data_IF_618620468970
#
_entry.id   IF_618620468970
#
_cell.length_a   1.000
_cell.length_b   1.000
_cell.length_c   1.000
_cell.angle_alpha   90.00
_cell.angle_beta   90.00
_cell.angle_gamma   90.00
#
_symmetry.space_group_name_H-M   'P 1'
#
loop_
_entity.id
_entity.type
_entity.pdbx_description
1 polymer ?
#
# COMPACT_ATOMS: atom_id res chain seq x y z
N UNK A 1 -14.45 21.77 10.79
CA UNK A 1 -13.07 21.76 10.05
C UNK A 1 -12.66 23.06 10.36
N UNK A 2 -13.37 24.27 9.73
CA UNK A 2 -12.39 25.44 10.08
C UNK A 2 -12.49 26.01 11.33
N UNK A 3 -13.57 26.19 11.86
CA UNK A 3 -13.34 26.36 13.44
C UNK A 3 -12.56 25.92 14.45
N UNK A 4 -11.78 24.30 13.74
CA UNK A 4 -10.93 23.40 14.88
C UNK A 4 -9.82 24.22 14.35
N UNK A 5 -9.63 24.34 13.37
CA UNK A 5 -8.19 24.81 12.48
C UNK A 5 -7.70 26.15 12.96
N UNK A 6 -8.52 27.26 13.02
CA UNK A 6 -8.70 28.56 13.84
C UNK A 6 -8.19 28.44 15.10
N UNK A 7 -9.01 27.64 15.79
CA UNK A 7 -8.36 27.48 17.54
C UNK A 7 -7.43 26.78 17.67
N UNK A 8 -7.31 26.07 16.90
CA UNK A 8 -5.69 25.01 16.76
C UNK A 8 -4.26 26.47 16.37
N UNK A 9 -4.79 27.29 15.14
CA UNK A 9 -4.51 27.85 14.96
C UNK A 9 -3.62 29.28 16.28
N UNK A 10 -4.63 29.49 16.91
CA UNK A 10 -4.42 30.38 17.88
C UNK A 10 -3.89 30.11 19.18
N UNK A 11 -4.63 28.77 19.01
CA UNK A 11 -3.15 28.29 20.69
C UNK A 11 -1.92 28.16 20.34
N UNK A 12 -1.93 27.71 18.95
CA UNK A 12 -0.05 27.23 18.47
C UNK A 12 0.52 28.82 18.63
N UNK A 13 0.23 30.10 18.05
CA UNK A 13 0.62 31.14 18.53
C UNK A 13 0.86 31.68 20.13
N UNK A 14 -0.13 31.22 20.98
CA UNK A 14 -0.22 31.54 21.88
C UNK A 14 0.57 31.07 22.81
N UNK A 15 0.80 29.74 23.07
CA UNK A 15 1.99 29.12 23.53
C UNK A 15 2.85 27.85 23.16
N UNK A 16 3.71 28.54 22.28
CA UNK A 16 4.69 28.22 21.24
C UNK A 16 5.63 26.99 22.12
N UNK A 17 6.10 27.69 23.36
CA UNK A 17 7.37 27.02 24.19
C UNK A 17 6.70 25.70 24.46
N UNK A 18 4.94 25.44 25.04
CA UNK A 18 4.25 24.54 25.62
C UNK A 18 4.36 23.08 24.62
N UNK A 19 4.12 23.74 23.17
CA UNK A 19 3.68 22.63 22.35
C UNK A 19 5.44 21.95 21.75
N UNK A 20 6.54 23.24 22.09
CA UNK A 20 7.92 22.30 21.14
C UNK A 20 8.61 21.39 22.61
N UNK A 21 7.76 21.34 23.95
CA UNK A 21 8.16 20.52 24.95
C UNK A 21 7.19 19.20 24.65
N UNK A 22 6.22 19.01 24.37
CA UNK A 22 5.45 18.38 24.01
C UNK A 22 5.82 17.53 23.00
N UNK A 23 6.08 18.04 21.72
CA UNK A 23 6.23 17.47 20.48
C UNK A 23 8.18 17.06 20.58
N UNK A 24 8.78 17.50 21.41
CA UNK A 24 10.03 17.13 21.90
C UNK A 24 9.64 15.77 22.45
N UNK A 25 9.00 15.56 23.85
CA UNK A 25 8.24 14.02 23.98
C UNK A 25 7.80 13.30 23.56
N UNK A 26 7.42 13.67 22.25
CA UNK A 26 6.56 13.15 21.36
C UNK A 26 7.30 11.83 20.03
N UNK A 27 8.82 12.10 20.21
CA UNK A 27 10.04 11.58 20.14
C UNK A 27 10.39 10.17 21.13
N UNK A 28 9.62 10.09 21.76
CA UNK A 28 9.70 8.65 22.56
C UNK A 28 9.80 7.58 21.49
N UNK A 29 11.43 7.57 21.78
CA UNK A 29 11.93 6.40 20.97
C UNK A 29 11.45 5.13 21.00
N UNK A 30 10.61 4.59 20.09
CA UNK A 30 9.49 3.72 19.89
C UNK A 30 9.66 2.55 20.49
N UNK A 31 9.79 2.19 21.53
CA UNK A 31 10.73 0.74 22.50
C UNK A 31 10.57 0.12 21.61
N UNK A 32 11.92 -0.15 20.83
CA UNK A 32 12.58 -1.33 20.16
C UNK A 32 11.55 -2.90 19.72
N UNK A 33 10.98 -3.02 20.75
CA UNK A 33 10.16 -4.33 20.27
C UNK A 33 8.64 -3.55 19.88
N UNK A 34 7.90 -2.51 20.24
CA UNK A 34 6.59 -2.06 20.19
C UNK A 34 6.72 -2.19 18.65
N UNK A 35 7.29 -2.36 17.29
CA UNK A 35 6.72 -2.37 16.21
C UNK A 35 6.72 -3.42 15.66
N UNK A 36 7.82 -4.72 16.68
CA UNK A 36 7.89 -6.05 16.34
C UNK A 36 6.08 -6.76 17.14
N UNK A 37 5.71 -6.37 18.30
CA UNK A 37 4.34 -7.00 18.96
C UNK A 37 3.34 -6.22 18.24
N UNK A 38 3.14 -5.19 17.41
CA UNK A 38 2.10 -4.54 17.26
C UNK A 38 2.04 -5.73 15.61
N UNK A 39 2.48 -5.86 15.01
CA UNK A 39 2.79 -6.63 13.26
C UNK A 39 2.79 -8.20 13.88
N UNK A 40 3.22 -8.45 14.84
CA UNK A 40 2.45 -10.24 15.37
C UNK A 40 1.32 -9.73 15.42
N UNK A 41 1.06 -9.29 16.38
CA UNK A 41 -0.38 -9.13 17.05
C UNK A 41 -1.57 -8.77 15.78
N UNK A 42 -1.04 -8.02 14.25
CA UNK A 42 -2.08 -7.59 13.23
C UNK A 42 -2.01 -9.11 12.56
N UNK A 43 -0.44 -10.03 12.50
CA UNK A 43 -0.69 -10.96 11.54
C UNK A 43 -2.26 -11.85 12.65
N UNK A 44 -1.61 -12.05 13.76
CA UNK A 44 -2.54 -12.79 14.89
C UNK A 44 -3.90 -12.49 14.63
N UNK A 45 -4.32 -11.67 14.68
CA UNK A 45 -5.73 -10.69 14.46
C UNK A 45 -6.29 -11.07 13.32
N UNK A 46 -5.40 -11.43 12.05
CA UNK A 46 -5.73 -11.25 10.41
C UNK A 46 -5.72 -12.95 10.36
N UNK A 47 -5.07 -13.83 10.79
CA UNK A 47 -5.39 -15.01 11.05
C UNK A 47 -6.51 -15.62 11.63
N UNK A 48 -6.50 -15.11 12.56
CA UNK A 48 -7.92 -15.18 13.67
C UNK A 48 -9.21 -14.84 12.70
N UNK A 49 -9.30 -14.12 12.27
CA UNK A 49 -10.45 -13.24 11.40
C UNK A 49 -10.96 -13.90 9.70
N UNK A 50 -9.68 -14.73 9.32
CA UNK A 50 -9.39 -15.46 8.12
C UNK A 50 -9.96 -16.35 8.49
N UNK A 51 -9.81 -17.26 9.48
CA UNK A 51 -9.83 -18.60 10.08
C UNK A 51 -11.19 -19.14 9.70
N UNK A 52 -12.64 -18.32 10.04
CA UNK A 52 -13.64 -18.70 9.80
C UNK A 52 -14.26 -18.75 8.15
N UNK A 53 -13.93 -17.95 7.17
CA UNK A 53 -14.03 -17.68 6.06
C UNK A 53 -13.29 -18.67 4.91
N UNK A 54 -11.89 -18.94 5.20
CA UNK A 54 -11.13 -20.15 4.49
C UNK A 54 -11.23 -21.89 5.41
N UNK A 55 -11.39 -21.47 7.06
CA UNK A 55 -10.94 -23.13 6.73
C UNK A 55 -9.41 -22.92 7.16
N UNK A 56 -8.91 -24.14 8.53
CA UNK A 56 -7.61 -24.19 8.59
C UNK A 56 -7.11 -24.73 7.36
N UNK A 57 -6.72 -23.74 6.13
CA UNK A 57 -5.94 -24.20 5.06
C UNK A 57 -4.84 -24.40 4.66
N UNK A 58 -3.87 -24.79 3.96
CA UNK A 58 -2.21 -24.25 3.45
C UNK A 58 -2.41 -22.30 3.00
N UNK A 59 -3.46 -22.32 2.37
CA UNK A 59 -4.16 -20.71 1.52
C UNK A 59 -4.00 -20.10 2.75
N UNK A 60 -4.66 -20.20 3.69
CA UNK A 60 -4.26 -19.39 4.77
C UNK A 60 -3.11 -18.68 5.10
N UNK A 61 -2.15 -19.61 5.77
CA UNK A 61 -0.74 -19.43 5.99
C UNK A 61 -0.03 -18.60 4.76
N UNK A 62 -0.30 -19.21 3.68
CA UNK A 62 0.93 -18.46 2.90
C UNK A 62 -0.18 -17.52 1.86
N UNK A 63 -1.05 -16.84 2.10
CA UNK A 63 -1.79 -15.51 1.92
C UNK A 63 -1.11 -14.80 2.70
N UNK A 64 -1.71 -15.46 4.00
CA UNK A 64 -0.77 -14.56 5.32
C UNK A 64 0.31 -14.23 5.33
N UNK A 65 1.27 -14.60 4.78
CA UNK A 65 2.81 -14.00 4.65
C UNK A 65 2.90 -14.15 3.48
N UNK A 66 2.51 -13.49 2.56
CA UNK A 66 2.45 -12.82 1.45
C UNK A 66 1.95 -11.34 1.07
N UNK A 67 0.49 -11.74 2.12
CA UNK A 67 -0.06 -9.70 2.78
C UNK A 67 1.20 -9.44 3.34
N UNK A 68 1.87 -9.52 4.85
CA UNK A 68 2.67 -9.07 5.94
C UNK A 68 3.94 -8.97 5.08
N UNK A 69 4.22 -9.66 4.05
CA UNK A 69 5.56 -9.77 3.64
C UNK A 69 6.02 -8.31 3.32
N UNK A 70 5.51 -7.26 2.53
CA UNK A 70 6.15 -5.57 2.09
C UNK A 70 6.69 -5.52 3.81
N UNK A 71 5.94 -5.51 4.58
CA UNK A 71 5.89 -4.87 6.14
C UNK A 71 7.16 -5.57 6.60
N UNK A 72 7.85 -6.98 6.13
CA UNK A 72 8.42 -7.71 6.58
C UNK A 72 9.85 -7.81 5.80
N UNK A 73 9.84 -6.85 4.39
CA UNK A 73 10.77 -6.56 3.68
C UNK A 73 11.60 -5.16 4.08
N UNK A 74 10.19 -4.21 4.54
CA UNK A 74 10.72 -3.21 5.34
C UNK A 74 11.79 -2.42 5.85
N UNK A 75 11.82 -4.07 6.56
CA UNK A 75 12.83 -3.79 7.63
C UNK A 75 14.54 -4.31 7.03
N UNK A 76 14.30 -5.10 5.79
CA UNK A 76 15.17 -5.43 5.40
C UNK A 76 15.65 -4.24 3.97
N UNK A 77 15.38 -3.76 3.68
CA UNK A 77 15.09 -2.55 2.62
C UNK A 77 16.06 -1.63 2.92
N UNK A 78 16.20 -1.45 3.94
CA UNK A 78 17.60 -0.44 3.80
C UNK A 78 19.38 -0.83 3.24
N UNK A 79 19.11 -2.15 2.58
CA UNK A 79 19.98 -2.97 2.28
C UNK A 79 20.40 -3.14 0.80
N UNK A 80 19.19 -2.75 -0.06
CA UNK A 80 19.51 -3.23 -1.35
C UNK A 80 19.24 -2.25 -2.37
N UNK A 81 20.31 -2.27 -3.36
CA UNK A 81 20.59 -1.08 -4.43
C UNK A 81 19.17 -0.31 -4.50
N UNK A 82 19.48 0.77 -4.79
CA UNK A 82 18.24 1.67 -5.41
C UNK A 82 18.68 2.20 -6.67
N UNK A 83 17.49 1.92 -7.54
CA UNK A 83 17.93 2.50 -9.19
C UNK A 83 17.28 3.73 -9.38
N UNK A 84 18.20 4.85 -9.93
CA UNK A 84 17.31 5.95 -10.37
C UNK A 84 16.28 5.78 -11.30
N UNK A 85 15.99 5.10 -12.46
CA UNK A 85 15.11 4.43 -13.60
C UNK A 85 14.10 3.98 -12.85
N UNK A 86 14.19 3.43 -11.76
CA UNK A 86 12.54 3.00 -11.31
C UNK A 86 11.39 3.51 -11.03
N UNK A 87 12.04 5.05 -10.03
CA UNK A 87 11.27 6.07 -9.98
C UNK A 87 10.35 6.48 -11.03
N UNK A 88 10.61 6.21 -12.27
CA UNK A 88 9.69 6.91 -13.12
C UNK A 88 8.74 6.06 -13.80
N UNK A 89 8.94 4.58 -13.57
CA UNK A 89 8.04 3.12 -14.18
C UNK A 89 6.81 3.39 -13.38
N UNK A 90 7.39 3.55 -11.77
CA UNK A 90 6.30 3.13 -10.57
C UNK A 90 5.06 3.99 -10.78
N UNK A 91 3.45 3.42 -10.74
CA UNK A 91 2.56 4.69 -11.07
C UNK A 91 2.31 5.26 -9.57
N UNK A 92 2.35 6.24 -9.35
CA UNK A 92 2.03 6.91 -8.53
C UNK A 92 0.54 7.65 -8.08
N UNK A 93 0.11 8.29 -6.62
CA UNK A 93 -1.10 9.03 -6.74
C UNK A 93 -2.10 8.22 -7.27
N UNK A 94 -2.69 8.46 -7.26
CA UNK A 94 -4.45 8.21 -8.15
C UNK A 94 -4.15 6.73 -9.13
N UNK A 95 -3.32 6.95 -10.21
CA UNK A 95 -2.55 6.03 -11.08
C UNK A 95 -2.30 4.43 -10.20
N UNK A 96 -1.63 4.63 -9.13
CA UNK A 96 -1.19 3.07 -8.26
C UNK A 96 -2.44 2.26 -8.15
N UNK A 97 -3.72 3.14 -7.06
CA UNK A 97 -4.77 2.70 -6.81
C UNK A 97 -6.01 2.44 -8.11
N UNK A 98 -5.76 2.94 -8.75
CA UNK A 98 -6.07 2.34 -10.66
C UNK A 98 -5.57 0.62 -10.90
N UNK A 99 -4.41 0.69 -11.00
CA UNK A 99 -3.67 -0.07 -11.41
C UNK A 99 -3.77 -1.33 -10.45
N UNK A 100 -4.36 -1.37 -8.56
CA UNK A 100 -4.56 -1.84 -7.54
C UNK A 100 -5.54 -2.42 -8.29
N UNK A 101 -6.73 -1.41 -7.95
CA UNK A 101 -7.97 -1.67 -8.19
C UNK A 101 -8.49 -3.04 -9.64
N UNK A 102 -7.42 -2.63 -10.94
CA UNK A 102 -7.90 -3.54 -12.27
C UNK A 102 -7.29 -4.49 -11.82
N UNK A 103 -6.04 -4.66 -11.40
CA UNK A 103 -5.41 -5.91 -11.32
C UNK A 103 -6.31 -6.65 -10.54
N UNK A 104 -6.80 -6.34 -9.62
CA UNK A 104 -7.67 -7.00 -8.50
C UNK A 104 -8.98 -7.45 -9.68
N UNK A 105 -9.95 -6.73 -10.21
CA UNK A 105 -10.97 -6.82 -10.75
C UNK A 105 -10.35 -7.72 -11.62
N UNK A 106 -9.51 -8.01 -12.56
CA UNK A 106 -9.11 -8.76 -13.67
C UNK A 106 -8.83 -10.30 -12.99
N UNK A 107 -8.09 -10.28 -11.76
CA UNK A 107 -7.84 -11.30 -11.20
C UNK A 107 -9.19 -12.08 -10.78
N UNK A 108 -10.30 -11.23 -9.83
CA UNK A 108 -11.37 -11.64 -9.86
C UNK A 108 -12.47 -12.97 -10.75
N UNK A 109 -12.55 -11.82 -11.94
CA UNK A 109 -13.07 -12.42 -13.44
C UNK A 109 -12.48 -13.56 -14.04
N UNK A 110 -11.13 -13.54 -13.93
CA UNK A 110 -9.95 -14.55 -14.46
C UNK A 110 -10.42 -15.84 -13.12
N UNK A 111 -10.60 -15.55 -12.00
CA UNK A 111 -10.60 -16.94 -10.76
C UNK A 111 -11.77 -17.29 -10.97
N UNK A 112 -13.24 -16.61 -11.09
CA UNK A 112 -14.50 -16.70 -11.85
C UNK A 112 -14.47 -17.60 -12.69
N UNK A 113 -14.15 -16.98 -14.09
CA UNK A 113 -13.93 -18.45 -15.16
C UNK A 113 -13.08 -19.21 -14.86
N UNK A 114 -12.24 -19.55 -14.56
CA UNK A 114 -11.57 -20.75 -14.20
C UNK A 114 -12.18 -21.84 -13.19
N UNK A 115 -12.57 -21.27 -12.07
CA UNK A 115 -12.75 -22.07 -10.42
C UNK A 115 -14.77 -22.46 -10.50
N UNK A 116 -15.17 -22.74 -10.91
CA UNK A 116 -16.42 -23.28 -10.41
C UNK A 116 -16.88 -23.61 -9.00
N UNK A 117 -16.21 -23.86 -8.13
CA UNK A 117 -16.39 -24.33 -6.68
C UNK A 117 -16.09 -22.95 -5.80
N UNK A 118 -17.12 -22.42 -5.20
CA UNK A 118 -17.22 -21.19 -4.40
C UNK A 118 -15.92 -21.41 -3.29
N UNK A 119 -15.73 -22.76 -2.64
CA UNK A 119 -14.47 -22.74 -1.75
C UNK A 119 -13.03 -23.16 -2.45
N UNK A 120 -13.01 -23.00 -3.57
CA UNK A 120 -11.73 -23.16 -4.13
C UNK A 120 -11.39 -21.61 -4.58
N UNK A 121 -12.52 -21.03 -4.65
CA UNK A 121 -12.11 -19.46 -5.67
C UNK A 121 -11.83 -18.84 -4.18
N UNK A 122 -12.65 -18.89 -3.33
CA UNK A 122 -12.28 -18.00 -1.94
C UNK A 122 -11.22 -18.39 -1.89
N UNK A 123 -10.50 -19.71 -1.92
CA UNK A 123 -9.00 -20.14 -1.20
C UNK A 123 -8.09 -19.06 -2.48
N UNK A 124 -8.02 -19.10 -3.29
CA UNK A 124 -7.06 -18.95 -4.89
C UNK A 124 -7.05 -16.77 -5.07
N UNK A 125 -8.75 -16.65 -4.47
CA UNK A 125 -8.83 -15.18 -4.43
C UNK A 125 -7.77 -14.43 -3.49
N UNK A 126 -7.62 -15.12 -1.92
CA UNK A 126 -6.87 -14.66 -1.43
C UNK A 126 -5.54 -14.65 -0.94
N UNK A 127 -5.02 -15.77 -2.14
CA UNK A 127 -3.58 -15.41 -2.44
C UNK A 127 -3.30 -14.94 -3.79
N UNK A 128 -4.40 -14.62 -4.62
CA UNK A 128 -4.06 -13.82 -5.53
C UNK A 128 -4.33 -11.97 -5.37
N UNK A 129 -5.33 -11.76 -4.47
CA UNK A 129 -5.96 -10.54 -4.35
C UNK A 129 -4.36 -9.62 -3.62
N UNK A 130 -3.33 -10.01 -2.73
CA UNK A 130 -2.46 -9.37 -2.34
C UNK A 130 -1.38 -9.42 -3.26
N UNK A 131 -1.49 -9.85 -3.72
CA UNK A 131 -0.19 -10.31 -5.39
C UNK A 131 0.20 -9.15 -6.24
N UNK A 132 -0.67 -8.10 -6.22
CA UNK A 132 -0.81 -6.87 -7.35
C UNK A 132 -0.22 -5.48 -5.81
N UNK A 133 -0.49 -5.80 -4.89
CA UNK A 133 -0.03 -4.89 -3.81
C UNK A 133 1.71 -5.53 -3.64
N UNK A 134 2.01 -6.58 -3.46
CA UNK A 134 3.10 -6.52 -3.29
C UNK A 134 4.03 -6.63 -4.67
N UNK A 135 3.50 -7.07 -5.57
CA UNK A 135 4.11 -6.78 -7.02
C UNK A 135 4.87 -4.62 -6.75
N UNK A 136 3.82 -4.14 -6.31
CA UNK A 136 4.27 -2.20 -6.37
C UNK A 136 4.90 -2.37 -5.21
N UNK A 137 5.12 -3.05 -4.11
CA UNK A 137 5.53 -2.74 -2.45
C UNK A 137 6.91 -3.05 -2.76
N UNK A 138 7.21 -4.43 -3.88
CA UNK A 138 8.24 -4.64 -4.08
C UNK A 138 9.48 -3.62 -4.92
N UNK A 139 8.33 -2.97 -6.03
CA UNK A 139 9.08 -2.00 -6.46
C UNK A 139 9.40 -0.60 -6.17
N UNK A 140 8.25 -0.65 -5.56
CA UNK A 140 8.51 1.33 -4.52
C UNK A 140 10.36 0.98 -3.88
N UNK A 141 10.42 -0.23 -3.66
CA UNK A 141 11.53 -0.42 -2.48
C UNK A 141 12.76 -0.29 -3.56
N UNK A 142 12.72 -0.43 -4.62
CA UNK A 142 13.88 -0.42 -5.38
C UNK A 142 14.07 1.13 -5.86
N UNK A 143 13.27 1.79 -5.82
CA UNK A 143 13.35 3.11 -5.76
C UNK A 143 14.01 4.31 -5.01
N UNK A 144 15.19 5.07 -5.39
CA UNK A 144 15.89 5.97 -4.91
C UNK A 144 15.47 6.85 -3.67
N UNK A 145 16.02 6.64 -2.79
CA UNK A 145 15.73 8.15 -2.08
C UNK A 145 16.12 8.90 -2.62
N UNK A 146 15.69 9.56 -3.38
CA UNK A 146 16.21 11.26 -3.81
C UNK A 146 16.61 11.84 -2.41
N UNK A 147 17.14 11.68 -1.58
CA UNK A 147 18.31 12.64 -0.44
C UNK A 147 18.86 13.70 -1.17
N UNK A 148 18.50 14.82 -1.12
CA UNK A 148 18.85 16.18 -1.31
C UNK A 148 18.37 17.07 -3.02
N UNK A 149 17.52 17.67 -2.45
CA UNK A 149 17.71 19.35 -3.41
C UNK A 149 16.66 19.87 -4.14
N UNK A 150 15.68 20.12 -3.49
CA UNK A 150 15.39 21.39 -4.39
C UNK A 150 14.47 21.82 -5.83
N UNK A 151 14.29 20.57 -6.18
CA UNK A 151 13.25 20.11 -8.20
C UNK A 151 11.90 20.04 -7.29
N UNK A 152 11.21 20.64 -6.67
CA UNK A 152 9.96 20.60 -7.02
C UNK A 152 9.07 21.51 -8.31
N UNK A 153 10.11 21.29 -9.12
CA UNK A 153 9.51 21.66 -10.29
C UNK A 153 9.47 20.57 -11.45
N UNK A 154 10.75 19.55 -11.57
CA UNK A 154 10.91 18.54 -12.45
C UNK A 154 9.36 17.64 -12.02
N UNK A 155 8.90 17.66 -10.90
CA UNK A 155 7.93 16.86 -10.39
C UNK A 155 6.75 16.95 -11.12
N UNK A 156 6.43 18.39 -11.92
CA UNK A 156 4.90 18.94 -12.56
C UNK A 156 5.37 18.46 -14.05
N UNK A 157 6.63 18.28 -14.69
CA UNK A 157 5.87 17.87 -16.05
C UNK A 157 5.66 16.14 -16.27
N UNK A 158 5.71 15.48 -15.56
CA UNK A 158 5.59 14.05 -15.37
C UNK A 158 3.92 14.09 -15.25
N UNK A 159 3.33 14.77 -14.62
CA UNK A 159 1.81 15.29 -13.95
C UNK A 159 0.69 14.51 -15.48
N UNK A 160 1.34 14.79 -16.57
CA UNK A 160 0.65 14.22 -17.79
C UNK A 160 0.79 12.81 -17.99
N UNK A 161 1.79 12.05 -17.87
CA UNK A 161 2.59 10.92 -18.03
C UNK A 161 1.32 10.18 -17.08
N UNK A 162 1.10 10.33 -16.00
CA UNK A 162 0.19 9.86 -14.51
C UNK A 162 -0.73 9.79 -14.87
N UNK A 163 -1.26 11.06 -15.29
CA UNK A 163 -2.79 11.31 -15.71
C UNK A 163 -3.59 10.34 -16.89
N UNK A 164 -2.56 10.41 -17.72
CA UNK A 164 -2.99 9.15 -18.80
C UNK A 164 -2.50 7.92 -18.47
N UNK A 165 -1.12 7.55 -18.17
CA UNK A 165 -1.84 6.21 -17.26
C UNK A 165 -2.68 5.69 -16.12
N UNK A 166 -3.18 6.82 -15.33
CA UNK A 166 -4.18 6.56 -14.66
C UNK A 166 -5.90 5.95 -15.62
N UNK A 167 -5.55 7.50 -16.24
CA UNK A 167 -7.33 7.33 -17.37
C UNK A 167 -7.09 5.93 -18.45
N UNK A 168 -5.69 5.73 -18.91
CA UNK A 168 -5.74 4.27 -19.74
C UNK A 168 -6.12 2.96 -19.18
N UNK A 169 -5.71 2.60 -17.58
CA UNK A 169 -6.04 2.08 -16.68
C UNK A 169 -7.50 1.93 -16.36
N UNK A 170 -8.17 2.89 -16.12
CA UNK A 170 -9.57 2.95 -16.49
C UNK A 170 -10.32 2.72 -17.51
N UNK A 171 -9.82 3.29 -18.59
CA UNK A 171 -10.39 2.59 -20.27
C UNK A 171 -10.00 1.30 -20.16
N UNK A 172 -8.93 0.04 -19.42
CA UNK A 172 -8.88 -0.69 -19.80
C UNK A 172 -9.58 -1.71 -18.76
N UNK A 173 -9.85 -1.12 -17.35
CA UNK A 173 -10.79 -1.74 -16.93
C UNK A 173 -12.60 -1.23 -17.23
N UNK A 174 -12.47 -0.37 -17.84
CA UNK A 174 -14.11 -0.44 -18.43
C UNK A 174 -14.28 -1.23 -19.66
N UNK A 175 -12.80 -0.99 -20.13
CA UNK A 175 -13.10 -2.37 -21.48
C UNK A 175 -13.29 -3.54 -21.04
N UNK A 176 -12.15 -4.02 -20.03
CA UNK A 176 -12.67 -5.57 -19.67
C UNK A 176 -13.89 -5.91 -18.70
N UNK A 177 -14.90 -4.50 -18.46
CA UNK A 177 -15.74 -4.85 -17.54
C UNK A 177 -16.65 -4.80 -18.79
N UNK A 178 -16.83 -4.47 -19.56
CA UNK A 178 -17.79 -4.44 -20.77
C UNK A 178 -17.79 -5.14 -21.92
N UNK A 179 -15.84 -5.90 -22.49
CA UNK A 179 -16.32 -6.64 -23.40
C UNK A 179 -16.64 -7.77 -22.41
N UNK A 180 -17.23 -8.13 -21.29
CA UNK A 180 -17.66 -9.66 -20.56
C UNK A 180 -16.76 -10.64 -20.37
N UNK A 181 -15.08 -10.73 -20.41
CA UNK A 181 -14.54 -11.48 -19.74
C UNK A 181 -14.62 -11.51 -18.19
#
# INVERSE_FOLDING_TARGET
MAVRIAFETIAVHGYPGRLQRVSAHTNVELARYQPIVSQTTSIVVFVFFAMPYMGNSVALYVGTVICFSPILLDRVAHRLPKHPGVAKLIPQGLAKWAYIIFSGIVAGKLLAHWVSDPTQSIRLGFLLLPLPLIAIAVLEYFVADDEDDEESSSRQTSVWMWRLTGTAVVVACVYVTVAGI
#
